data_IF_094668485410
#
_entry.id   IF_094668485410
#
_cell.length_a   1.000
_cell.length_b   1.000
_cell.length_c   1.000
_cell.angle_alpha   90.00
_cell.angle_beta   90.00
_cell.angle_gamma   90.00
#
_symmetry.space_group_name_H-M   'P 1'
#
loop_
_entity.id
_entity.type
_entity.pdbx_description
1 polymer ?
#
# COMPACT_ATOMS: atom_id res chain seq x y z
N UNK A 1 11.82 -31.23 84.59
CA UNK A 1 10.88 -30.81 83.92
C UNK A 1 11.73 -30.26 82.64
N UNK A 2 11.11 -31.08 81.47
CA UNK A 2 11.59 -30.64 80.46
C UNK A 2 10.00 -29.98 79.36
N UNK A 3 10.62 -28.71 79.40
CA UNK A 3 9.64 -28.13 78.40
C UNK A 3 9.62 -28.74 76.88
N UNK A 4 8.15 -28.97 75.98
CA UNK A 4 9.11 -29.46 74.84
C UNK A 4 9.18 -28.08 73.71
N UNK A 5 10.44 -27.99 73.67
CA UNK A 5 10.13 -26.68 72.59
C UNK A 5 10.15 -26.96 71.25
N UNK A 6 9.20 -25.62 71.01
CA UNK A 6 8.17 -26.36 69.85
C UNK A 6 8.85 -25.47 68.84
N UNK A 7 9.16 -25.96 67.32
CA UNK A 7 9.80 -25.75 66.53
C UNK A 7 9.20 -24.08 65.82
N UNK A 8 8.11 -24.00 65.92
CA UNK A 8 7.96 -22.56 65.90
C UNK A 8 8.12 -21.80 66.17
N UNK A 9 8.84 -21.80 67.56
CA UNK A 9 9.55 -20.62 67.90
C UNK A 9 10.81 -20.01 68.03
N UNK A 10 11.27 -21.37 67.18
CA UNK A 10 12.60 -21.35 66.82
C UNK A 10 12.50 -20.69 65.49
N UNK A 11 11.54 -21.06 64.62
CA UNK A 11 11.45 -20.12 63.19
C UNK A 11 10.49 -18.74 63.80
N UNK A 12 10.17 -18.39 64.62
CA UNK A 12 9.52 -17.09 64.44
C UNK A 12 10.82 -16.01 64.79
N UNK A 13 11.05 -15.26 63.66
CA UNK A 13 12.64 -14.59 62.77
C UNK A 13 13.40 -14.89 62.54
N UNK A 14 13.66 -16.37 61.41
CA UNK A 14 14.26 -16.83 60.84
C UNK A 14 14.08 -16.24 59.67
N UNK A 15 14.76 -15.25 59.26
CA UNK A 15 14.77 -14.41 57.48
C UNK A 15 15.07 -16.02 56.66
N UNK A 16 14.36 -16.13 55.28
CA UNK A 16 14.63 -16.82 54.46
C UNK A 16 15.64 -16.04 53.69
N UNK A 17 17.09 -16.43 53.75
CA UNK A 17 17.87 -16.03 52.74
C UNK A 17 18.18 -16.85 51.33
N UNK A 18 16.76 -16.25 50.13
CA UNK A 18 16.69 -16.88 49.33
C UNK A 18 18.19 -16.65 48.52
N UNK A 19 19.05 -17.45 47.91
CA UNK A 19 20.24 -17.02 46.85
C UNK A 19 20.26 -16.13 46.13
N UNK A 20 20.38 -15.12 45.47
CA UNK A 20 19.71 -14.52 44.53
C UNK A 20 20.69 -15.10 43.21
N UNK A 21 20.13 -15.78 42.27
CA UNK A 21 20.54 -16.45 41.36
C UNK A 21 21.17 -15.45 40.15
N UNK A 22 22.28 -16.03 39.90
CA UNK A 22 23.46 -15.02 39.15
C UNK A 22 23.28 -15.16 37.88
N UNK A 23 22.36 -13.90 37.66
CA UNK A 23 22.00 -14.02 35.87
C UNK A 23 23.27 -13.97 34.95
N UNK A 24 22.77 -14.66 33.92
CA UNK A 24 24.47 -15.28 33.29
C UNK A 24 24.30 -13.98 32.38
N UNK A 25 26.01 -13.69 31.85
CA UNK A 25 25.91 -12.37 31.24
C UNK A 25 25.38 -13.14 29.38
N UNK A 26 24.53 -11.69 29.39
CA UNK A 26 24.29 -11.50 27.86
C UNK A 26 24.89 -12.06 26.84
N UNK A 27 24.80 -13.40 26.25
CA UNK A 27 25.62 -13.33 24.86
C UNK A 27 25.68 -12.39 24.02
N UNK A 28 26.56 -11.01 23.21
CA UNK A 28 26.53 -10.69 22.44
C UNK A 28 25.88 -10.69 21.65
N UNK A 29 25.51 -11.63 20.49
CA UNK A 29 24.77 -12.15 19.69
C UNK A 29 23.67 -12.45 19.52
N UNK A 30 23.17 -12.64 20.89
CA UNK A 30 21.50 -12.34 21.39
C UNK A 30 21.25 -11.11 21.35
N UNK A 31 21.50 -10.75 22.20
CA UNK A 31 21.54 -8.83 22.21
C UNK A 31 21.34 -8.03 20.67
N UNK A 32 22.12 -8.47 19.74
CA UNK A 32 22.11 -8.05 18.26
C UNK A 32 21.31 -8.33 17.61
N UNK A 33 20.64 -9.44 17.82
CA UNK A 33 19.40 -10.12 17.14
C UNK A 33 18.16 -10.04 17.99
N UNK A 34 18.22 -9.42 19.07
CA UNK A 34 17.17 -8.83 19.68
C UNK A 34 16.71 -7.36 19.49
N UNK A 35 18.15 -6.70 18.77
CA UNK A 35 17.59 -5.10 18.46
C UNK A 35 17.79 -5.15 17.03
N UNK A 36 17.90 -6.35 16.29
CA UNK A 36 17.58 -6.17 14.97
C UNK A 36 16.00 -6.76 14.88
N UNK A 37 15.56 -7.54 16.08
CA UNK A 37 14.00 -8.39 15.93
C UNK A 37 13.25 -6.78 16.51
N UNK A 38 13.31 -5.83 17.73
CA UNK A 38 12.73 -4.53 18.20
C UNK A 38 12.86 -3.68 16.59
N UNK A 39 13.63 -3.18 15.96
CA UNK A 39 13.68 -2.59 15.02
C UNK A 39 12.54 -3.03 13.90
N UNK A 40 12.77 -4.41 13.60
CA UNK A 40 11.62 -4.84 13.01
C UNK A 40 10.65 -4.58 13.16
N UNK A 41 9.86 -4.60 14.34
CA UNK A 41 8.62 -4.88 15.19
C UNK A 41 8.77 -3.35 14.86
N UNK A 42 9.14 -2.40 15.41
CA UNK A 42 9.09 -1.23 15.23
C UNK A 42 8.52 -0.74 14.14
N UNK A 43 9.01 -0.81 12.84
CA UNK A 43 8.97 -0.82 11.80
C UNK A 43 7.66 -0.92 11.10
N UNK A 44 7.77 -2.26 11.49
CA UNK A 44 6.12 -2.55 11.29
C UNK A 44 4.98 -1.74 11.57
N UNK A 45 5.11 -1.49 13.03
CA UNK A 45 4.23 -1.08 14.01
C UNK A 45 4.19 0.24 13.06
N UNK A 46 5.02 0.88 12.69
CA UNK A 46 4.90 2.13 12.20
C UNK A 46 3.97 2.06 11.01
N UNK A 47 4.51 0.94 10.09
CA UNK A 47 3.92 1.16 8.69
C UNK A 47 2.30 1.14 8.75
N UNK A 48 1.91 0.04 10.29
CA UNK A 48 0.87 -0.10 10.37
C UNK A 48 -0.09 1.88 10.39
N UNK A 49 0.37 2.08 11.24
CA UNK A 49 0.30 3.36 11.94
C UNK A 49 0.08 4.35 10.63
N UNK A 50 0.93 4.54 10.12
CA UNK A 50 0.71 5.31 8.75
C UNK A 50 -0.08 5.08 7.13
N UNK A 51 -0.47 3.65 7.65
CA UNK A 51 -0.67 2.95 6.50
C UNK A 51 -2.42 3.77 5.65
N UNK A 52 -3.19 4.55 6.92
CA UNK A 52 -4.14 5.51 6.37
C UNK A 52 -4.26 6.35 5.46
N UNK A 53 -2.26 7.28 6.46
CA UNK A 53 -2.29 8.45 5.60
C UNK A 53 -0.93 8.87 4.63
N UNK A 54 -0.60 7.44 4.43
CA UNK A 54 -0.19 7.30 3.10
C UNK A 54 -0.61 6.30 2.22
N UNK A 55 -1.58 7.35 1.82
CA UNK A 55 -2.22 6.54 0.85
C UNK A 55 -2.31 6.59 -0.73
N UNK A 56 -0.69 7.27 -1.01
CA UNK A 56 -0.06 7.77 -2.35
C UNK A 56 0.84 6.78 -2.34
N UNK A 57 2.19 6.18 -1.07
CA UNK A 57 3.14 5.76 -1.06
C UNK A 57 3.54 4.13 -1.31
N UNK A 58 2.76 3.54 -0.73
CA UNK A 58 2.77 2.09 -0.59
C UNK A 58 2.49 1.40 -1.96
N UNK A 59 3.22 1.72 -3.61
CA UNK A 59 2.80 0.90 -4.08
C UNK A 59 4.00 -0.51 -4.12
N UNK A 60 4.09 -1.21 -3.10
CA UNK A 60 4.53 -2.47 -2.79
C UNK A 60 4.00 -3.05 -1.39
N UNK A 61 2.72 -3.79 -2.46
CA UNK A 61 2.44 -5.10 -1.95
C UNK A 61 3.14 -6.52 -2.71
N UNK A 62 3.46 -7.41 -1.81
CA UNK A 62 3.98 -8.54 -2.16
C UNK A 62 3.02 -9.07 -3.59
N UNK A 63 2.01 -8.87 -3.13
CA UNK A 63 0.84 -9.12 -4.57
C UNK A 63 0.65 -8.05 -5.48
N UNK A 64 1.61 -7.40 -5.75
CA UNK A 64 1.55 -6.48 -7.10
C UNK A 64 1.34 -6.35 -8.06
N UNK A 65 1.81 -7.55 -8.81
CA UNK A 65 1.26 -8.42 -10.32
C UNK A 65 -0.07 -8.02 -10.72
N UNK A 66 -0.96 -8.02 -9.78
CA UNK A 66 -2.68 -7.62 -10.30
C UNK A 66 -2.68 -5.86 -10.26
N UNK A 67 -2.07 -5.67 -8.93
CA UNK A 67 -2.36 -3.92 -9.15
C UNK A 67 -2.30 -3.34 -10.10
N UNK A 68 -0.70 -3.33 -10.64
CA UNK A 68 -0.19 -2.84 -12.18
C UNK A 68 -1.42 -3.39 -12.88
N UNK A 69 -2.21 -4.95 -13.26
CA UNK A 69 -2.91 -4.82 -14.38
C UNK A 69 -3.83 -4.24 -14.51
N UNK A 70 -4.29 -3.98 -12.76
CA UNK A 70 -5.96 -3.46 -12.91
C UNK A 70 -5.76 -1.40 -12.97
N UNK A 71 -4.44 -1.13 -13.24
CA UNK A 71 -4.59 0.25 -12.98
C UNK A 71 -4.03 0.46 -14.74
N UNK A 72 -3.23 -0.27 -15.46
CA UNK A 72 -3.10 -0.57 -16.64
C UNK A 72 -4.96 -0.76 -17.56
N UNK A 73 -5.56 -1.97 -16.83
CA UNK A 73 -7.03 -2.18 -17.71
C UNK A 73 -7.92 -1.12 -17.56
N UNK A 74 -7.45 -0.23 -16.45
CA UNK A 74 -8.81 0.99 -16.35
C UNK A 74 -8.86 1.81 -17.09
N UNK A 75 -7.04 2.27 -17.57
CA UNK A 75 -6.72 3.61 -18.63
C UNK A 75 -6.93 2.91 -19.43
N UNK A 76 -6.79 1.78 -20.01
CA UNK A 76 -6.97 1.29 -21.80
C UNK A 76 -8.97 1.15 -21.68
N UNK A 77 -9.88 0.79 -20.77
CA UNK A 77 -10.93 0.91 -20.61
C UNK A 77 -11.37 2.72 -20.76
N UNK A 78 -10.95 3.22 -19.96
CA UNK A 78 -11.43 4.52 -19.92
C UNK A 78 -11.25 5.41 -21.31
N UNK A 79 -9.89 5.44 -22.15
CA UNK A 79 -9.83 5.71 -23.33
C UNK A 79 -10.73 5.02 -24.17
N UNK A 80 -10.58 3.41 -24.47
CA UNK A 80 -11.95 3.04 -25.27
C UNK A 80 -13.63 4.37 -25.16
N UNK A 81 -13.80 4.07 -23.89
CA UNK A 81 -14.72 4.91 -23.86
C UNK A 81 -15.28 6.18 -23.97
N UNK A 82 -13.52 6.90 -23.63
CA UNK A 82 -13.35 8.53 -24.41
C UNK A 82 -13.58 8.55 -25.52
N UNK A 83 -12.90 6.85 -26.58
CA UNK A 83 -13.36 7.63 -27.87
C UNK A 83 -14.57 7.17 -28.29
N UNK A 84 -15.15 6.35 -28.15
CA UNK A 84 -16.38 5.80 -28.76
C UNK A 84 -17.33 6.75 -28.46
N UNK A 85 -17.38 7.31 -26.80
CA UNK A 85 -17.99 8.23 -26.53
C UNK A 85 -18.04 9.97 -27.82
N UNK A 86 -16.93 10.17 -27.82
CA UNK A 86 -16.75 11.31 -28.82
C UNK A 86 -17.39 10.66 -30.34
N UNK A 87 -16.89 9.54 -30.76
CA UNK A 87 -17.35 9.15 -32.13
C UNK A 87 -18.80 9.16 -31.98
N UNK A 88 -19.82 8.24 -31.10
CA UNK A 88 -21.02 8.14 -31.03
C UNK A 88 -21.94 9.80 -31.06
N UNK A 89 -21.23 10.70 -29.81
CA UNK A 89 -21.89 11.72 -30.08
C UNK A 89 -21.51 12.74 -31.01
N UNK A 90 -20.52 12.76 -31.72
CA UNK A 90 -20.25 13.29 -32.99
C UNK A 90 -20.93 12.84 -34.07
N UNK A 91 -21.18 11.58 -34.17
CA UNK A 91 -22.29 10.74 -35.07
C UNK A 91 -23.57 10.95 -34.92
N UNK A 92 -24.12 11.25 -33.71
CA UNK A 92 -25.28 11.87 -33.06
C UNK A 92 -25.67 13.27 -33.44
N UNK A 93 -24.59 13.77 -33.46
CA UNK A 93 -24.61 15.44 -33.69
C UNK A 93 -24.60 16.05 -34.85
N UNK A 94 -23.80 15.29 -35.39
CA UNK A 94 -23.58 15.80 -37.03
C UNK A 94 -24.98 15.49 -38.12
N UNK A 95 -25.83 14.48 -37.19
CA UNK A 95 -27.30 14.69 -38.08
C UNK A 95 -27.76 15.84 -38.01
N UNK A 96 -27.48 16.70 -37.10
CA UNK A 96 -28.37 18.24 -37.26
C UNK A 96 -27.24 18.80 -38.28
N UNK A 97 -25.99 19.16 -38.73
CA UNK A 97 -25.38 20.00 -39.50
C UNK A 97 -25.62 19.16 -41.05
N UNK A 98 -25.41 18.04 -40.91
CA UNK A 98 -24.71 17.01 -42.11
C UNK A 98 -26.32 16.23 -42.58
N UNK A 99 -26.70 16.02 -43.66
CA UNK A 99 -27.81 15.53 -44.21
C UNK A 99 -27.49 14.12 -44.75
N UNK A 100 -26.24 14.13 -45.12
CA UNK A 100 -25.01 12.80 -45.60
C UNK A 100 -24.75 12.31 -44.95
N UNK A 101 -24.82 10.44 -44.59
CA UNK A 101 -24.22 9.45 -43.68
C UNK A 101 -22.88 9.85 -43.57
N UNK A 102 -22.54 9.65 -45.09
CA UNK A 102 -21.03 9.83 -45.49
C UNK A 102 -19.94 10.89 -44.33
N UNK A 103 -20.85 12.48 -44.83
CA UNK A 103 -20.04 13.27 -44.00
C UNK A 103 -20.21 13.33 -42.71
N UNK A 104 -21.63 12.48 -41.98
CA UNK A 104 -21.38 12.47 -40.56
C UNK A 104 -20.13 11.48 -40.03
N UNK A 105 -20.02 10.59 -40.77
CA UNK A 105 -18.93 8.99 -40.23
C UNK A 105 -17.62 10.00 -40.39
N UNK A 106 -17.07 10.76 -41.57
CA UNK A 106 -16.17 11.51 -42.11
C UNK A 106 -15.56 12.24 -40.62
N UNK A 107 -16.71 13.42 -40.28
CA UNK A 107 -16.76 14.01 -39.12
C UNK A 107 -16.58 13.28 -37.64
N UNK A 108 -17.44 12.38 -37.46
CA UNK A 108 -17.06 11.64 -36.58
C UNK A 108 -15.68 11.21 -36.47
N UNK A 109 -15.13 9.97 -37.36
CA UNK A 109 -13.77 9.79 -37.16
C UNK A 109 -12.73 10.70 -37.12
N UNK A 110 -12.52 12.27 -37.64
CA UNK A 110 -11.74 13.13 -37.65
C UNK A 110 -11.71 13.54 -35.82
N UNK A 111 -13.22 13.66 -35.63
CA UNK A 111 -13.20 14.26 -33.84
C UNK A 111 -13.00 13.27 -33.18
N UNK A 112 -12.96 12.13 -33.51
CA UNK A 112 -12.66 10.47 -32.32
C UNK A 112 -10.93 10.61 -32.68
N UNK A 113 -10.58 10.86 -34.02
CA UNK A 113 -8.70 10.54 -33.53
C UNK A 113 -8.67 11.62 -33.62
N UNK A 114 -8.33 13.38 -33.23
CA UNK A 114 -8.10 13.71 -32.27
C UNK A 114 -8.20 13.88 -30.72
N UNK A 115 -9.63 13.49 -30.66
CA UNK A 115 -9.73 13.41 -28.99
C UNK A 115 -8.16 11.59 -28.65
N UNK A 116 -8.47 10.66 -29.53
CA UNK A 116 -8.00 10.03 -28.62
C UNK A 116 -6.42 10.10 -28.74
N UNK A 117 -5.78 11.47 -29.93
CA UNK A 117 -4.26 11.33 -29.56
C UNK A 117 -3.76 12.38 -28.48
N UNK A 118 -5.09 13.13 -28.00
CA UNK A 118 -5.28 14.30 -26.81
C UNK A 118 -5.07 13.47 -25.53
N UNK A 119 -5.84 12.19 -25.81
CA UNK A 119 -5.93 11.03 -24.46
C UNK A 119 -4.82 10.39 -24.39
N UNK A 120 -4.10 9.95 -25.25
CA UNK A 120 -2.48 9.35 -25.37
C UNK A 120 -1.71 9.60 -24.93
N UNK A 121 -1.69 11.69 -25.54
CA UNK A 121 -0.88 12.47 -25.21
C UNK A 121 -0.88 12.55 -23.78
N UNK A 122 -1.90 12.64 -22.75
CA UNK A 122 -2.16 12.79 -21.51
C UNK A 122 -1.70 11.78 -20.69
N UNK A 123 -2.24 10.43 -21.04
CA UNK A 123 -1.81 9.16 -20.37
C UNK A 123 0.33 9.30 -21.03
N UNK A 124 0.51 9.45 -21.39
CA UNK A 124 2.09 9.62 -22.04
C UNK A 124 2.92 10.61 -21.07
N UNK A 125 2.19 11.59 -20.85
CA UNK A 125 2.85 12.37 -20.09
C UNK A 125 2.28 12.26 -18.26
N UNK A 126 1.42 11.76 -17.80
CA UNK A 126 1.15 10.74 -16.55
C UNK A 126 2.00 9.93 -15.94
N UNK A 127 2.22 9.32 -17.46
CA UNK A 127 3.36 8.18 -16.87
C UNK A 127 4.74 8.79 -16.97
N UNK A 128 5.03 9.75 -17.56
CA UNK A 128 6.69 10.71 -17.49
C UNK A 128 6.81 11.38 -16.14
N UNK A 129 5.67 11.45 -15.34
CA UNK A 129 5.33 12.97 -14.39
C UNK A 129 5.79 11.98 -12.82
N UNK A 130 4.91 10.49 -13.16
CA UNK A 130 5.31 9.23 -12.13
C UNK A 130 6.65 9.11 -11.85
N UNK A 131 7.15 8.97 -13.49
CA UNK A 131 8.73 8.64 -13.38
C UNK A 131 9.64 9.74 -12.83
N UNK A 132 9.65 10.64 -13.14
CA UNK A 132 10.18 11.85 -12.68
C UNK A 132 10.19 12.28 -10.97
N UNK A 133 9.33 11.71 -10.57
CA UNK A 133 9.02 11.33 -8.92
C UNK A 133 9.33 10.38 -8.29
N UNK A 134 10.52 9.58 -8.64
CA UNK A 134 11.16 8.22 -8.24
C UNK A 134 12.78 8.88 -8.15
#
# INVERSE_FOLDING_TARGET
AGSPLHLHELLEGSEIHLPEVPVPPRNPELVARLERIKAKLANEEYQRMTRNITGQHNRFSPFSPVRSVKAVVITIFNFIVTVAAAFACTYLGSQYVFAETAARVLSAVIVASVVGLAELYVMVRTLEGDLGKL
#
